data_IF_143102818038
#
_entry.id   IF_143102818038
#
_cell.length_a   1.000
_cell.length_b   1.000
_cell.length_c   1.000
_cell.angle_alpha   90.00
_cell.angle_beta   90.00
_cell.angle_gamma   90.00
#
_symmetry.space_group_name_H-M   'P 1'
#
loop_
_entity.id
_entity.type
_entity.pdbx_description
1 polymer ?
#
# COMPACT_ATOMS: atom_id res chain seq x y z
N UNK A 1 -7.41 25.73 3.74
CA UNK A 1 -8.38 25.26 2.77
C UNK A 1 -8.71 25.92 1.57
N UNK A 2 -7.72 25.46 0.35
CA UNK A 2 -7.97 26.59 -0.64
C UNK A 2 -9.50 26.84 -1.77
N UNK A 3 -9.39 27.42 -2.35
CA UNK A 3 -11.05 27.98 -2.99
C UNK A 3 -12.05 27.28 -2.93
N UNK A 4 -12.15 25.88 -3.24
CA UNK A 4 -13.01 24.57 -3.21
C UNK A 4 -12.96 23.55 -2.74
N UNK A 5 -11.63 23.48 -1.70
CA UNK A 5 -11.40 22.24 -1.19
C UNK A 5 -10.06 21.57 -2.12
N UNK A 6 -9.45 21.75 -2.82
CA UNK A 6 -8.99 21.35 -3.98
C UNK A 6 -7.50 21.21 -3.60
N UNK A 7 -6.89 21.90 -2.67
CA UNK A 7 -5.68 21.88 -1.60
C UNK A 7 -5.49 21.33 -1.10
N UNK A 8 -7.13 20.69 -0.05
CA UNK A 8 -7.25 19.48 0.92
C UNK A 8 -6.18 18.07 0.86
N UNK A 9 -5.93 17.41 -0.40
CA UNK A 9 -5.09 16.30 -0.49
C UNK A 9 -3.74 16.55 -0.17
N UNK A 10 -3.26 18.19 -0.91
CA UNK A 10 -1.71 18.54 -0.68
C UNK A 10 -1.39 18.93 0.82
N UNK A 11 -2.24 19.51 1.28
CA UNK A 11 -2.36 20.19 2.68
C UNK A 11 -2.15 18.62 3.83
N UNK A 12 -2.96 17.56 3.41
CA UNK A 12 -2.76 16.40 4.07
C UNK A 12 -1.33 15.69 3.83
N UNK A 13 -0.85 15.55 2.66
CA UNK A 13 0.20 15.54 2.21
C UNK A 13 1.79 16.25 2.67
N UNK A 14 1.45 17.58 2.91
CA UNK A 14 2.35 18.39 3.31
C UNK A 14 2.74 17.77 4.69
N UNK A 15 1.09 18.06 5.88
CA UNK A 15 1.11 17.78 6.87
C UNK A 15 2.15 16.69 7.31
N UNK A 16 1.68 15.52 6.64
CA UNK A 16 2.81 14.46 6.74
C UNK A 16 3.87 14.70 6.80
N UNK A 17 4.71 15.02 5.24
CA UNK A 17 5.91 15.21 5.46
C UNK A 17 6.98 15.87 6.50
N UNK A 18 6.07 16.93 6.68
CA UNK A 18 6.83 18.12 7.70
C UNK A 18 6.57 17.31 9.12
N UNK A 19 5.33 16.25 9.39
CA UNK A 19 5.45 16.01 10.67
C UNK A 19 6.76 14.66 10.41
N UNK A 20 7.88 15.03 10.77
CA UNK A 20 9.18 14.43 10.77
C UNK A 20 8.86 13.18 12.07
N UNK A 21 8.69 11.92 12.02
CA UNK A 21 8.50 11.58 12.74
C UNK A 21 9.68 10.52 13.50
N UNK A 22 10.33 11.49 14.33
CA UNK A 22 11.57 11.22 15.26
C UNK A 22 11.34 9.34 15.48
N UNK A 23 12.12 8.45 14.79
CA UNK A 23 11.68 7.05 14.61
C UNK A 23 12.62 6.42 16.12
N UNK A 24 12.92 7.69 16.60
CA UNK A 24 13.77 6.82 18.21
C UNK A 24 13.36 6.03 19.19
N UNK A 25 11.78 5.54 19.02
CA UNK A 25 11.38 5.11 20.24
C UNK A 25 10.27 3.71 19.92
N UNK A 26 10.38 3.60 18.26
CA UNK A 26 10.03 2.29 17.58
C UNK A 26 11.22 1.24 16.43
N UNK A 27 11.33 0.74 17.05
CA UNK A 27 12.20 -0.10 16.34
C UNK A 27 11.57 -1.01 14.92
N UNK A 28 10.86 0.05 13.84
CA UNK A 28 10.39 -0.50 12.60
C UNK A 28 11.50 -0.94 11.92
N UNK A 29 11.18 -2.50 11.94
CA UNK A 29 12.39 -3.13 11.51
C UNK A 29 12.65 -2.66 9.83
N UNK A 30 13.90 -2.86 9.17
CA UNK A 30 13.79 -2.76 7.79
C UNK A 30 12.72 -3.68 6.51
N UNK A 31 12.24 -4.37 7.51
CA UNK A 31 11.14 -5.67 6.80
C UNK A 31 9.62 -4.30 6.55
N UNK A 32 9.52 -3.68 7.79
CA UNK A 32 8.35 -2.89 7.05
C UNK A 32 8.27 -2.03 6.83
N UNK A 33 9.57 -0.98 6.14
CA UNK A 33 9.71 -0.17 5.06
C UNK A 33 9.95 -1.06 4.11
N UNK A 34 10.77 -2.05 3.64
CA UNK A 34 9.87 -2.75 2.16
C UNK A 34 8.71 -3.09 1.79
N UNK A 35 8.15 -3.41 2.92
CA UNK A 35 6.69 -3.97 2.76
C UNK A 35 5.38 -2.96 2.21
N UNK A 36 6.05 -1.85 3.18
CA UNK A 36 5.29 -0.74 2.68
C UNK A 36 5.40 0.09 0.92
N UNK A 37 6.90 0.31 0.68
CA UNK A 37 7.54 0.61 -0.61
C UNK A 37 6.81 -0.65 -1.83
N UNK A 38 6.94 -1.42 -1.35
CA UNK A 38 6.32 -2.85 -2.58
C UNK A 38 4.50 -2.77 -2.40
N UNK A 39 4.19 -2.37 -1.62
CA UNK A 39 2.44 -2.17 -1.68
C UNK A 39 2.17 -1.05 -2.60
N UNK A 40 3.03 0.07 -2.30
CA UNK A 40 3.02 1.66 -2.79
C UNK A 40 3.31 1.18 -4.49
N UNK A 41 4.18 0.04 -4.91
CA UNK A 41 4.43 -0.40 -5.99
C UNK A 41 3.59 -1.37 -6.87
N UNK A 42 2.62 -2.20 -6.16
CA UNK A 42 1.71 -2.64 -6.14
C UNK A 42 0.60 -1.83 -6.62
N UNK A 43 0.14 -0.50 -5.87
CA UNK A 43 -0.83 -0.07 -6.06
C UNK A 43 -0.48 0.80 -7.43
N UNK A 44 0.64 0.76 -7.82
CA UNK A 44 0.90 1.77 -9.15
C UNK A 44 0.75 0.18 -10.59
N UNK A 45 1.15 -0.53 -10.19
CA UNK A 45 0.90 -1.34 -11.00
C UNK A 45 -0.73 -1.38 -11.19
N UNK A 46 -1.21 -1.59 -10.38
CA UNK A 46 -2.81 -1.77 -10.26
C UNK A 46 -3.34 -0.64 -11.15
N UNK A 47 -3.31 0.97 -11.07
CA UNK A 47 -3.01 1.87 -11.75
C UNK A 47 -2.64 1.34 -13.27
N UNK A 48 -1.84 0.72 -13.75
CA UNK A 48 -1.67 0.50 -15.07
C UNK A 48 -2.37 -0.39 -15.32
N UNK A 49 -3.20 -1.75 -15.24
CA UNK A 49 -3.68 -2.67 -15.42
C UNK A 49 -5.26 -2.09 -15.65
N UNK A 50 -5.67 -1.10 -14.93
CA UNK A 50 -7.01 -0.47 -15.11
C UNK A 50 -6.86 0.12 -16.13
N UNK A 51 -5.53 1.15 -16.67
CA UNK A 51 -5.90 1.84 -17.37
C UNK A 51 -5.77 0.87 -18.76
N UNK A 52 -4.81 -0.19 -18.88
CA UNK A 52 -4.86 -0.76 -20.23
C UNK A 52 -6.37 -1.94 -20.44
N UNK A 53 -6.59 -1.96 -19.08
CA UNK A 53 -8.37 -2.49 -19.87
C UNK A 53 -9.45 -1.51 -20.30
N UNK A 54 -9.15 0.11 -19.42
CA UNK A 54 -9.85 0.80 -20.05
C UNK A 54 -9.44 1.45 -21.73
N UNK A 55 -8.28 1.48 -21.98
CA UNK A 55 -7.55 1.23 -23.63
C UNK A 55 -8.20 0.32 -24.24
N UNK A 56 -9.00 -0.71 -24.13
CA UNK A 56 -9.91 -1.83 -24.91
C UNK A 56 -8.59 -3.19 -25.63
N UNK A 57 -7.22 -2.65 -25.23
CA UNK A 57 -6.67 -3.38 -25.12
C UNK A 57 -6.67 -4.83 -24.74
N UNK A 58 -7.10 -5.85 -25.84
CA UNK A 58 -7.45 -7.84 -24.97
C UNK A 58 -6.33 -8.24 -25.16
N UNK A 59 -5.88 -7.78 -23.99
CA UNK A 59 -5.09 -9.15 -23.19
C UNK A 59 -5.87 -10.49 -22.66
N UNK A 60 -5.66 -10.90 -23.15
CA UNK A 60 -6.08 -12.57 -22.99
C UNK A 60 -5.65 -12.93 -21.24
N UNK A 61 -5.07 -12.58 -20.86
CA UNK A 61 -4.53 -12.54 -19.74
C UNK A 61 -4.50 -11.37 -18.74
N UNK A 62 -5.19 -10.80 -18.94
CA UNK A 62 -5.48 -9.66 -17.81
C UNK A 62 -6.13 -9.74 -16.72
N UNK A 63 -6.96 -11.05 -16.55
CA UNK A 63 -8.11 -11.71 -15.42
C UNK A 63 -6.66 -12.21 -14.73
N UNK A 64 -6.06 -13.12 -15.22
CA UNK A 64 -4.57 -13.62 -14.57
C UNK A 64 -3.59 -12.40 -13.93
N UNK A 65 -3.45 -11.26 -14.81
CA UNK A 65 -2.47 -10.51 -13.84
C UNK A 65 -3.10 -9.91 -13.02
N UNK A 66 -4.78 -9.30 -13.02
CA UNK A 66 -5.26 -9.10 -11.49
C UNK A 66 -5.09 -10.10 -10.61
N UNK A 67 -5.35 -11.22 -10.69
CA UNK A 67 -5.40 -12.31 -10.05
C UNK A 67 -3.90 -12.16 -9.11
N UNK A 68 -2.77 -12.06 -9.78
CA UNK A 68 -1.35 -12.29 -9.65
C UNK A 68 -0.97 -10.82 -8.57
N UNK A 69 -1.43 -9.51 -8.90
CA UNK A 69 -1.17 -8.73 -8.39
C UNK A 69 -2.21 -8.33 -6.80
N UNK A 70 -3.29 -8.96 -6.62
CA UNK A 70 -4.50 -9.17 -5.59
C UNK A 70 -3.51 -10.30 -4.72
N UNK A 71 -2.77 -11.09 -5.16
CA UNK A 71 -2.46 -12.57 -4.08
C UNK A 71 -1.25 -11.61 -3.61
N UNK A 72 -0.38 -10.53 -4.25
CA UNK A 72 0.95 -10.19 -3.64
C UNK A 72 0.59 -8.73 -2.70
N UNK A 73 -0.85 -8.13 -2.54
CA UNK A 73 -1.03 -7.38 -1.56
C UNK A 73 -1.42 -8.29 -0.24
N UNK A 74 -1.67 -9.70 -0.06
CA UNK A 74 -1.43 -10.53 1.24
C UNK A 74 0.10 -10.45 2.06
N UNK A 75 0.40 -10.55 1.08
CA UNK A 75 2.04 -10.87 1.73
C UNK A 75 3.01 -9.72 1.51
N UNK A 76 1.96 -8.44 1.29
CA UNK A 76 3.33 -7.22 1.73
C UNK A 76 2.51 -7.06 3.35
N UNK A 77 1.01 -6.80 3.06
CA UNK A 77 0.44 -6.94 4.58
C UNK A 77 1.03 -7.61 5.62
N UNK A 78 1.65 -8.90 5.42
CA UNK A 78 2.00 -9.52 6.28
C UNK A 78 3.58 -8.97 6.74
N UNK A 79 4.46 -8.81 5.56
CA UNK A 79 5.50 -8.19 5.49
C UNK A 79 5.65 -6.82 6.21
N UNK A 80 4.44 -6.09 6.54
CA UNK A 80 4.17 -5.16 7.48
C UNK A 80 4.37 -4.89 8.80
N UNK A 81 3.34 -5.94 8.97
CA UNK A 81 3.00 -6.78 10.09
C UNK A 81 3.78 -7.05 11.06
N UNK A 82 4.66 -8.14 10.63
CA UNK A 82 5.91 -8.42 10.98
C UNK A 82 6.70 -7.72 11.52
N UNK A 83 6.78 -6.74 10.62
CA UNK A 83 8.08 -5.52 11.24
C UNK A 83 7.39 -4.44 12.35
N UNK A 84 6.24 -4.44 12.63
CA UNK A 84 5.72 -3.28 13.73
C UNK A 84 6.17 -4.06 15.10
N UNK A 85 6.62 -5.15 15.48
CA UNK A 85 6.98 -5.96 16.45
C UNK A 85 5.96 -5.71 17.86
N UNK A 86 4.83 -5.77 17.22
CA UNK A 86 3.36 -5.84 18.22
C UNK A 86 2.26 -6.77 18.19
N UNK A 87 2.18 -7.20 18.88
CA UNK A 87 1.33 -8.59 18.64
C UNK A 87 -0.01 -8.04 18.21
N UNK A 88 -0.72 -7.16 18.62
CA UNK A 88 -2.13 -6.44 17.70
C UNK A 88 -2.04 -6.31 16.63
N UNK A 89 -1.02 -5.30 16.08
CA UNK A 89 -0.37 -5.53 14.72
C UNK A 89 -0.62 -6.72 14.32
N UNK A 90 0.51 -7.63 14.06
CA UNK A 90 0.78 -8.76 13.91
C UNK A 90 -0.80 -9.87 13.47
N UNK A 91 -1.64 -9.34 14.27
CA UNK A 91 -3.03 -10.23 14.82
C UNK A 91 -3.88 -9.55 13.86
N UNK A 92 -3.91 -8.41 13.84
CA UNK A 92 -4.70 -7.59 12.65
C UNK A 92 -4.62 -7.88 11.44
N UNK A 93 -2.74 -7.48 11.02
CA UNK A 93 -2.52 -7.67 9.50
C UNK A 93 -2.40 -9.16 8.91
N UNK A 94 -2.86 -10.37 9.92
CA UNK A 94 -2.85 -11.56 9.53
C UNK A 94 -4.61 -12.04 9.21
N UNK A 95 -5.32 -11.39 10.25
CA UNK A 95 -6.83 -11.45 9.67
C UNK A 95 -6.79 -10.53 7.94
N UNK A 96 -6.37 -9.48 7.81
CA UNK A 96 -6.86 -9.04 6.75
C UNK A 96 -5.75 -9.62 5.66
N UNK A 97 -5.03 -10.46 5.67
CA UNK A 97 -4.21 -11.12 4.60
C UNK A 97 -5.12 -12.25 4.58
N UNK A 98 -5.41 -13.39 5.35
CA UNK A 98 -6.57 -14.40 4.78
C UNK A 98 -7.59 -13.66 4.46
N UNK A 99 -7.99 -12.50 4.77
CA UNK A 99 -9.48 -11.88 3.57
C UNK A 99 -9.37 -11.98 2.31
N UNK A 100 -7.97 -11.97 1.48
CA UNK A 100 -7.75 -11.62 0.45
C UNK A 100 -7.48 -12.73 -0.25
#
# INVERSE_FOLDING_TARGET
>A
VGILGLFQSFADLLKLVVKYKFVFFQNRSMLSWGGVYFLVFISCGYCVLFSVYHLGVSCEFLILWFLVLTSLVSYCLLAIGWGSYNKFVLLSCIRSAFSS
#
